data_IF_477699132655
#
_entry.id   IF_477699132655
#
_cell.length_a   1.000
_cell.length_b   1.000
_cell.length_c   1.000
_cell.angle_alpha   90.00
_cell.angle_beta   90.00
_cell.angle_gamma   90.00
#
_symmetry.space_group_name_H-M   'P 1'
#
loop_
_entity.id
_entity.type
_entity.pdbx_description
1 polymer ?
#
# COMPACT_ATOMS: atom_id res chain seq x y z
N UNK A 1 5.39 -15.72 6.63
CA UNK A 1 5.77 -16.21 5.76
C UNK A 1 6.01 -15.16 4.96
N UNK A 2 7.27 -15.41 4.53
CA UNK A 2 8.69 -14.53 3.35
C UNK A 2 7.98 -14.33 2.44
N UNK A 3 7.84 -13.59 1.19
CA UNK A 3 7.72 -13.50 -0.08
C UNK A 3 8.81 -12.40 -1.19
N UNK A 4 9.25 -12.66 -1.83
CA UNK A 4 9.51 -11.92 -2.71
C UNK A 4 8.75 -11.67 -3.94
N UNK A 5 8.34 -10.72 -4.33
CA UNK A 5 7.59 -10.72 -5.55
C UNK A 5 8.55 -10.25 -6.67
N UNK A 6 8.75 -10.65 -7.37
CA UNK A 6 9.86 -10.33 -8.80
C UNK A 6 9.15 -10.15 -9.68
N UNK A 7 8.50 -8.88 -10.26
CA UNK A 7 8.18 -8.33 -12.26
C UNK A 7 8.94 -8.02 -12.22
N UNK A 8 9.13 -8.54 -13.61
CA UNK A 8 9.80 -7.31 -15.26
C UNK A 8 9.53 -6.31 -14.97
N UNK A 9 9.73 -5.34 -14.17
CA UNK A 9 9.37 -4.17 -14.59
C UNK A 9 10.55 -2.85 -13.81
N UNK A 10 11.55 -2.24 -14.41
CA UNK A 10 12.48 -1.44 -13.98
C UNK A 10 11.80 -0.35 -12.84
N UNK A 11 12.75 -0.79 -11.56
CA UNK A 11 12.76 0.44 -10.39
C UNK A 11 12.68 1.69 -11.06
N UNK A 12 12.69 1.93 -12.16
CA UNK A 12 13.14 3.81 -12.33
C UNK A 12 11.53 3.69 -12.54
N UNK A 13 10.47 2.63 -12.86
CA UNK A 13 9.21 2.99 -13.44
C UNK A 13 8.48 3.34 -11.78
N UNK A 14 8.64 3.38 -10.72
CA UNK A 14 7.97 3.72 -9.93
C UNK A 14 8.13 5.59 -9.69
N UNK A 15 9.19 6.07 -10.13
CA UNK A 15 9.65 7.54 -10.11
C UNK A 15 8.47 7.45 -11.24
N UNK A 16 8.54 7.06 -12.32
CA UNK A 16 8.08 7.68 -13.87
C UNK A 16 6.66 7.95 -13.10
N UNK A 17 6.09 6.27 -12.41
CA UNK A 17 4.59 6.04 -12.13
C UNK A 17 4.29 7.36 -11.10
N UNK A 18 5.08 7.84 -10.31
CA UNK A 18 4.64 9.44 -9.12
C UNK A 18 4.48 10.70 -10.18
N UNK A 19 5.24 10.76 -11.86
CA UNK A 19 4.88 11.92 -12.26
C UNK A 19 3.59 12.01 -12.62
N UNK A 20 2.76 11.27 -12.56
CA UNK A 20 1.46 11.35 -12.94
C UNK A 20 0.37 12.43 -12.29
N UNK A 21 0.90 12.86 -10.96
CA UNK A 21 0.37 13.64 -10.18
C UNK A 21 1.34 14.89 -9.80
N UNK A 22 0.45 15.71 -10.62
CA UNK A 22 1.21 17.15 -10.56
C UNK A 22 1.14 17.99 -9.21
N UNK A 23 -0.07 17.76 -8.71
CA UNK A 23 0.04 18.14 -7.14
C UNK A 23 -0.02 17.27 -6.12
N UNK A 24 0.43 17.67 -4.80
CA UNK A 24 0.87 16.38 -3.67
C UNK A 24 -0.68 15.88 -3.49
N UNK A 25 -1.67 16.82 -3.31
CA UNK A 25 -2.91 16.23 -2.11
C UNK A 25 -3.27 15.65 -3.42
N UNK A 26 -3.04 15.60 -4.89
CA UNK A 26 -3.92 14.39 -5.43
C UNK A 26 -3.28 13.43 -5.29
N UNK A 27 -2.45 13.10 -4.94
CA UNK A 27 -1.65 11.52 -4.18
C UNK A 27 -2.25 11.56 -3.07
N UNK A 28 -2.56 12.67 -2.65
CA UNK A 28 -3.44 12.18 -0.70
C UNK A 28 -4.49 11.89 -1.40
N UNK A 29 -5.50 12.61 -2.35
CA UNK A 29 -6.98 11.52 -2.67
C UNK A 29 -6.79 10.26 -3.43
N UNK A 30 -6.05 9.95 -3.43
CA UNK A 30 -5.86 8.36 -4.04
C UNK A 30 -5.88 7.66 -3.05
N UNK A 31 -5.42 7.87 -2.02
CA UNK A 31 -4.88 7.27 -0.95
C UNK A 31 -6.60 7.40 0.36
N UNK A 32 -7.20 8.42 -0.16
CA UNK A 32 -8.29 8.84 0.88
C UNK A 32 -9.18 8.24 -0.21
N UNK A 33 -9.31 8.06 -0.77
CA UNK A 33 -10.65 6.99 -1.89
C UNK A 33 -10.16 5.42 -1.81
N UNK A 34 -9.26 5.11 -1.85
CA UNK A 34 -8.89 3.35 -1.78
C UNK A 34 -9.47 3.43 -0.19
N UNK A 35 -9.25 4.06 1.27
CA UNK A 35 -9.92 3.52 2.39
C UNK A 35 -11.35 3.54 2.12
N UNK A 36 -11.87 4.92 1.49
CA UNK A 36 -13.19 5.22 1.14
C UNK A 36 -13.43 4.09 0.56
N UNK A 37 -13.08 3.16 -0.40
CA UNK A 37 -14.22 2.66 -1.55
C UNK A 37 -14.50 1.06 -0.92
N UNK A 38 -15.77 0.47 -1.51
CA UNK A 38 -16.62 -0.33 -1.01
C UNK A 38 -16.10 -1.63 -0.29
N UNK A 39 -14.52 -2.20 -0.30
CA UNK A 39 -14.04 -3.21 -0.04
C UNK A 39 -13.61 -2.97 0.58
N UNK A 40 -13.07 -1.81 1.10
CA UNK A 40 -12.55 -1.46 2.27
C UNK A 40 -13.64 -0.86 3.74
N UNK A 41 -13.99 0.23 2.91
CA UNK A 41 -15.29 0.73 3.65
C UNK A 41 -15.05 0.80 5.13
N UNK A 42 -14.23 1.89 4.82
CA UNK A 42 -13.29 2.53 6.26
C UNK A 42 -14.53 3.57 6.76
N UNK A 43 -14.69 3.27 7.94
CA UNK A 43 -15.61 4.60 8.83
C UNK A 43 -14.97 5.96 9.20
N UNK A 44 -13.70 5.84 9.00
CA UNK A 44 -12.73 6.94 9.59
C UNK A 44 -11.26 6.63 9.07
N UNK A 45 -10.97 7.92 8.68
CA UNK A 45 -9.24 7.77 8.01
C UNK A 45 -8.99 9.32 9.19
N UNK A 46 -7.50 8.81 9.97
CA UNK A 46 -6.34 9.76 10.32
C UNK A 46 -5.48 9.97 9.25
N UNK A 47 -5.25 11.14 8.96
CA UNK A 47 -3.84 11.68 8.21
C UNK A 47 -3.09 12.24 9.39
N UNK A 48 -1.91 11.74 9.69
CA UNK A 48 -0.98 12.54 10.53
C UNK A 48 0.56 12.53 10.39
N UNK A 49 1.37 13.16 10.79
CA UNK A 49 2.78 13.30 10.40
C UNK A 49 3.33 12.76 11.89
N UNK A 50 4.48 11.95 11.66
CA UNK A 50 4.77 11.56 12.73
C UNK A 50 6.64 11.31 12.60
N UNK A 51 7.12 10.88 13.62
CA UNK A 51 8.76 10.79 13.61
C UNK A 51 8.88 9.30 13.79
N UNK A 52 9.25 8.78 12.95
CA UNK A 52 9.87 7.37 13.07
C UNK A 52 11.49 7.06 12.89
N UNK A 53 12.57 6.93 14.42
CA UNK A 53 13.49 6.80 14.19
C UNK A 53 14.75 8.36 13.70
N UNK A 54 13.71 9.28 14.08
CA UNK A 54 14.34 10.81 13.49
C UNK A 54 13.82 10.99 11.88
N UNK A 55 13.37 9.64 11.04
CA UNK A 55 12.87 10.28 9.48
C UNK A 55 11.05 10.60 9.85
N UNK A 56 11.08 11.94 9.49
CA UNK A 56 9.45 12.38 9.51
C UNK A 56 8.56 11.45 8.40
N UNK A 57 7.54 10.93 9.22
CA UNK A 57 6.81 9.84 8.30
C UNK A 57 4.86 10.47 8.19
N UNK A 58 4.56 10.25 7.07
CA UNK A 58 3.44 11.03 6.71
C UNK A 58 2.57 9.19 6.84
N UNK A 59 1.71 9.69 7.90
CA UNK A 59 0.93 8.25 8.22
C UNK A 59 -0.56 8.62 7.67
N UNK A 60 -1.54 7.22 6.86
CA UNK A 60 -2.53 6.93 6.60
C UNK A 60 -3.35 5.80 7.55
N UNK A 61 -4.06 5.87 7.83
CA UNK A 61 -4.43 5.10 9.05
C UNK A 61 -6.09 5.14 9.30
N UNK A 62 -6.66 3.99 8.55
CA UNK A 62 -7.96 3.53 8.47
C UNK A 62 -8.45 2.81 9.22
N UNK A 63 -9.66 2.26 9.85
CA UNK A 63 -10.49 1.16 10.42
C UNK A 63 -11.00 0.34 9.72
N UNK A 64 -11.12 0.33 8.00
CA UNK A 64 -11.61 -0.66 6.90
C UNK A 64 -11.49 -2.01 7.57
N UNK A 65 -11.65 -3.04 6.48
CA UNK A 65 -11.96 -4.23 6.41
C UNK A 65 -10.44 -4.87 6.40
N UNK A 66 -9.19 -4.42 6.30
CA UNK A 66 -7.70 -4.42 6.23
C UNK A 66 -7.67 -5.64 5.03
N UNK A 67 -6.42 -5.83 4.71
CA UNK A 67 -5.89 -6.54 3.44
C UNK A 67 -5.36 -8.12 4.02
N UNK A 68 -5.45 -9.63 3.35
CA UNK A 68 -4.85 -10.48 3.50
C UNK A 68 -3.45 -10.31 2.45
N UNK A 69 -2.74 -11.73 2.23
CA UNK A 69 -1.43 -11.80 1.83
C UNK A 69 -2.24 -11.41 0.33
N UNK A 70 -3.21 -12.03 -0.39
CA UNK A 70 -3.42 -11.69 -2.08
C UNK A 70 -3.97 -10.29 -1.65
N UNK A 71 -4.68 -9.67 -1.17
CA UNK A 71 -5.18 -8.33 -1.44
C UNK A 71 -4.09 -7.49 -1.30
N UNK A 72 -3.18 -7.27 -0.27
CA UNK A 72 -1.77 -6.70 -0.33
C UNK A 72 -0.62 -7.16 -1.44
N UNK A 73 -0.47 -8.20 -1.86
CA UNK A 73 0.08 -8.39 -3.02
C UNK A 73 -0.69 -7.88 -4.16
N UNK A 74 -1.68 -7.45 -4.57
CA UNK A 74 -2.30 -6.81 -5.76
C UNK A 74 -2.66 -5.07 -5.65
N UNK A 75 -2.30 -5.11 -4.07
CA UNK A 75 -1.89 -3.58 -3.71
C UNK A 75 -0.63 -3.10 -4.22
N UNK A 76 -0.14 -3.75 -3.77
CA UNK A 76 1.47 -3.49 -4.34
C UNK A 76 2.41 -3.87 -5.81
N UNK A 77 1.56 -5.00 -6.19
CA UNK A 77 1.75 -5.53 -7.57
C UNK A 77 1.23 -4.29 -8.60
N UNK A 78 1.66 -4.03 -9.97
CA UNK A 78 1.41 -3.70 -10.96
C UNK A 78 0.72 -4.05 -11.55
N UNK A 79 -0.37 -3.90 -12.42
CA UNK A 79 -1.48 -4.04 -13.22
C UNK A 79 -2.51 -5.49 -13.05
N UNK A 80 -2.64 -5.67 -11.73
CA UNK A 80 -3.89 -5.75 -10.96
C UNK A 80 -5.33 -5.15 -10.47
N UNK A 81 -6.31 -4.82 -11.52
CA UNK A 81 -7.11 -4.25 -10.90
C UNK A 81 -8.88 -5.44 -10.92
N UNK A 82 -9.19 -5.55 -10.41
CA UNK A 82 -10.21 -6.54 -10.05
C UNK A 82 -11.29 -5.82 -9.09
N UNK A 83 -11.54 -4.05 -9.27
CA UNK A 83 -12.51 -3.53 -8.77
C UNK A 83 -13.71 -3.61 -9.46
N UNK A 84 -14.90 -4.59 -8.54
CA UNK A 84 -15.99 -4.45 -9.39
C UNK A 84 -16.84 -4.09 -8.26
N UNK A 85 -17.62 -2.55 -9.06
CA UNK A 85 -18.84 -2.39 -8.64
C UNK A 85 -19.48 -2.80 -7.64
N UNK A 86 -19.66 -3.08 -6.18
CA UNK A 86 -20.47 -3.87 -5.28
C UNK A 86 -21.83 -2.79 -5.10
N UNK A 87 -22.79 -3.61 -5.05
CA UNK A 87 -24.34 -2.76 -4.88
C UNK A 87 -24.22 -1.13 -5.11
N UNK A 88 -24.08 -0.94 -6.11
CA UNK A 88 -24.51 0.30 -6.55
C UNK A 88 -23.47 1.64 -6.13
N UNK A 89 -22.25 1.22 -5.69
CA UNK A 89 -21.32 1.99 -4.99
C UNK A 89 -20.24 1.75 -6.12
N UNK A 90 -19.82 2.80 -7.10
CA UNK A 90 -19.13 2.88 -7.68
C UNK A 90 -17.73 3.04 -7.08
N UNK A 91 -16.42 1.86 -7.14
CA UNK A 91 -15.39 2.04 -6.81
C UNK A 91 -14.53 3.04 -7.86
N UNK A 92 -13.92 4.34 -6.71
CA UNK A 92 -13.04 5.66 -7.08
C UNK A 92 -11.77 4.60 -7.93
N UNK A 93 -11.34 3.86 -7.33
CA UNK A 93 -9.98 3.64 -8.03
C UNK A 93 -10.25 2.42 -8.98
N UNK A 94 -10.34 2.50 -10.44
CA UNK A 94 -10.48 1.82 -11.60
C UNK A 94 -9.32 0.90 -12.10
N UNK A 95 -7.74 1.92 -11.78
CA UNK A 95 -6.90 1.41 -12.50
C UNK A 95 -5.62 1.04 -12.15
N UNK A 96 -6.36 0.21 -10.54
CA UNK A 96 -5.40 -0.60 -9.41
C UNK A 96 -3.46 0.02 -9.40
N UNK A 97 -3.30 1.29 -9.87
CA UNK A 97 -2.10 2.32 -9.80
C UNK A 97 -2.45 3.05 -8.48
N UNK A 98 -3.62 4.15 -8.37
CA UNK A 98 -3.85 5.39 -7.19
C UNK A 98 -2.61 4.82 -5.88
N UNK A 99 -2.81 4.04 -5.28
CA UNK A 99 -1.79 3.87 -4.39
C UNK A 99 -0.41 4.06 -4.53
N UNK A 100 0.05 3.18 -5.62
CA UNK A 100 1.28 3.48 -6.31
C UNK A 100 1.65 4.17 -7.18
N UNK A 101 1.36 4.96 -7.57
CA UNK A 101 1.23 6.37 -8.02
C UNK A 101 1.34 7.43 -6.68
N UNK A 102 0.56 7.67 -6.21
CA UNK A 102 0.39 8.18 -5.16
C UNK A 102 1.02 7.73 -3.63
N UNK A 103 1.45 7.30 -3.34
CA UNK A 103 2.51 6.85 -2.56
C UNK A 103 3.96 7.57 -2.90
N UNK A 104 4.03 7.26 -3.77
CA UNK A 104 5.71 7.43 -4.82
C UNK A 104 5.74 8.84 -5.04
N UNK A 105 4.63 9.44 -5.08
CA UNK A 105 4.78 11.57 -5.18
C UNK A 105 5.04 11.96 -3.67
N UNK A 106 4.53 11.04 -2.64
CA UNK A 106 5.20 11.60 -1.59
C UNK A 106 6.17 11.41 -0.65
N UNK A 107 6.62 10.31 -1.15
CA UNK A 107 7.68 9.64 -0.28
C UNK A 107 8.68 8.32 -1.49
N UNK A 108 9.48 8.43 -1.04
CA UNK A 108 10.36 6.94 -1.71
C UNK A 108 9.90 6.34 -1.94
N UNK A 109 9.77 5.98 -0.83
CA UNK A 109 9.81 4.61 0.67
C UNK A 109 8.11 4.54 1.15
N UNK A 110 7.43 3.64 0.69
CA UNK A 110 5.96 3.28 1.45
C UNK A 110 5.99 1.47 2.42
N UNK A 111 5.25 1.64 3.66
CA UNK A 111 5.58 0.65 4.13
C UNK A 111 3.86 0.30 4.62
N UNK A 112 3.13 -0.49 4.17
CA UNK A 112 1.71 -1.06 4.28
C UNK A 112 1.55 -2.04 5.73
N UNK A 113 0.71 -1.74 6.49
CA UNK A 113 0.58 -2.56 7.63
C UNK A 113 -1.19 -2.86 7.22
N UNK A 114 -1.87 -4.01 7.79
CA UNK A 114 -3.02 -4.05 7.37
C UNK A 114 -3.36 -5.51 8.12
N UNK A 115 -4.36 -5.27 8.84
CA UNK A 115 -5.12 -6.34 9.39
C UNK A 115 -6.31 -6.65 8.75
N UNK A 116 -6.94 -8.05 8.45
CA UNK A 116 -8.00 -8.30 7.85
C UNK A 116 -8.05 -10.20 8.85
N UNK A 117 -9.19 -9.90 9.55
CA UNK A 117 -9.53 -10.98 10.75
C UNK A 117 -8.55 -11.66 11.77
N UNK A 118 -7.91 -12.63 10.70
CA UNK A 118 -7.14 -13.55 11.96
C UNK A 118 -5.72 -13.30 10.91
N UNK A 119 -5.54 -12.16 10.47
CA UNK A 119 -4.29 -11.91 9.61
C UNK A 119 -3.85 -10.68 9.93
N UNK A 120 -2.24 -10.55 9.39
CA UNK A 120 -1.88 -9.65 9.52
C UNK A 120 -0.53 -9.39 8.80
N UNK A 121 -0.36 -8.40 7.58
CA UNK A 121 0.33 -8.87 6.43
C UNK A 121 0.79 -7.35 6.42
N UNK A 122 2.72 -7.22 6.63
CA UNK A 122 3.29 -5.99 6.44
C UNK A 122 3.89 -6.18 4.67
N UNK A 123 3.50 -5.04 3.99
CA UNK A 123 4.49 -5.31 2.43
C UNK A 123 5.20 -3.70 2.43
N UNK A 124 5.89 -3.52 1.79
CA UNK A 124 7.19 -2.67 1.56
C UNK A 124 7.08 -2.18 -0.36
N UNK A 125 6.70 -0.89 -0.62
CA UNK A 125 7.49 -0.85 -2.20
C UNK A 125 8.28 0.80 -1.45
N UNK A 126 9.52 0.19 -2.05
CA UNK A 126 10.78 1.60 -1.20
C UNK A 126 11.93 1.73 -3.13
N UNK A 127 12.11 2.51 -3.57
CA UNK A 127 13.01 2.96 -4.29
C UNK A 127 14.27 3.10 -3.68
N UNK A 128 13.99 3.47 -2.22
CA UNK A 128 15.84 3.37 -1.54
C UNK A 128 15.99 1.89 -1.42
N UNK A 129 15.12 0.61 -1.06
CA UNK A 129 15.54 -0.54 -1.23
C UNK A 129 15.73 -1.40 -2.16
N UNK A 130 14.98 -0.68 -3.37
CA UNK A 130 15.45 -1.54 -4.44
C UNK A 130 16.78 -0.70 -5.69
N UNK A 131 17.24 0.66 -4.60
CA UNK A 131 18.74 1.30 -5.49
C UNK A 131 19.80 0.38 -4.29
N UNK A 132 19.69 0.01 -2.92
CA UNK A 132 20.90 -0.43 -2.26
C UNK A 132 20.88 -1.46 -3.01
N UNK A 133 19.88 -2.36 -2.72
CA UNK A 133 20.24 -3.67 -3.36
C UNK A 133 20.30 -3.99 -4.90
N UNK A 134 20.67 -2.99 -5.57
CA UNK A 134 21.12 -2.94 -7.00
C UNK A 134 19.91 -3.99 -7.76
N UNK A 135 18.82 -3.67 -7.54
CA UNK A 135 17.66 -4.99 -7.86
C UNK A 135 17.50 -4.40 -9.42
N UNK A 136 17.53 -5.20 -10.42
CA UNK A 136 17.10 -5.31 -12.07
C UNK A 136 15.82 -5.16 -12.08
N UNK A 137 14.89 -5.70 -10.82
CA UNK A 137 13.74 -5.18 -11.28
C UNK A 137 12.86 -5.09 -9.42
N UNK A 138 11.77 -4.55 -9.98
CA UNK A 138 10.69 -4.26 -9.22
C UNK A 138 10.55 -5.47 -7.38
N UNK A 139 11.12 -5.34 -6.72
CA UNK A 139 10.86 -6.48 -5.80
C UNK A 139 9.92 -6.01 -4.34
N UNK A 140 8.72 -6.46 -4.20
CA UNK A 140 8.46 -6.52 -2.74
C UNK A 140 7.99 -6.70 -2.24
N UNK A 141 8.42 -7.06 -0.68
CA UNK A 141 8.44 -7.61 0.61
C UNK A 141 6.82 -7.38 0.79
N UNK A 142 6.72 -8.88 1.16
CA UNK A 142 5.37 -8.75 1.87
C UNK A 142 5.30 -10.28 3.16
N UNK A 143 5.15 -9.79 4.15
CA UNK A 143 5.00 -10.66 5.33
C UNK A 143 4.16 -10.89 5.85
N UNK A 144 3.34 -12.27 5.85
CA UNK A 144 2.04 -12.43 6.60
C UNK A 144 2.06 -13.27 7.60
N UNK A 145 1.21 -12.96 8.77
CA UNK A 145 1.21 -13.91 9.96
C UNK A 145 -0.57 -14.04 10.39
N UNK A 146 -0.65 -15.26 10.73
CA UNK A 146 -1.60 -15.55 11.35
C UNK A 146 -1.54 -16.01 12.42
N UNK A 147 -3.09 -15.10 13.09
CA UNK A 147 -3.26 -15.27 14.49
C UNK A 147 -3.62 -16.66 14.84
N UNK A 148 -2.57 -17.04 15.61
CA UNK A 148 -2.90 -18.24 16.23
C UNK A 148 -3.00 -17.77 18.11
N UNK A 149 -4.64 -18.02 18.57
CA UNK A 149 -4.86 -17.94 19.82
C UNK A 149 -5.26 -16.25 20.21
N UNK A 150 -4.84 -16.05 21.43
CA UNK A 150 -4.81 -14.67 21.83
C UNK A 150 -3.78 -13.79 21.33
N UNK A 151 -2.79 -14.42 20.76
CA UNK A 151 -1.07 -13.70 20.70
C UNK A 151 -1.80 -12.27 20.02
N UNK A 152 -1.15 -10.68 20.74
CA UNK A 152 -0.86 -9.51 20.04
C UNK A 152 0.16 -9.62 19.72
N UNK A 153 0.28 -9.29 18.00
CA UNK A 153 1.34 -8.47 17.43
C UNK A 153 1.62 -7.29 17.54
N UNK A 154 2.33 -6.43 18.09
CA UNK A 154 2.63 -5.15 18.20
C UNK A 154 3.48 -4.97 16.84
N UNK A 155 2.87 -4.00 16.21
CA UNK A 155 4.10 -3.14 14.83
C UNK A 155 4.22 -1.79 15.42
N UNK A 156 5.10 -1.86 15.93
CA UNK A 156 5.71 -0.21 16.11
C UNK A 156 6.27 0.24 14.87
#
# INVERSE_FOLDING_TARGET
QFFFVNKSLNPNYLHSNSTSHTWPFSAIAELIDNAYDPDVCAKQLWIDKTQIKGVDCLTFMDNGAGMDYDAMYKLLSFGFSDKRSLRGHAAVGMYGNGFKSGSMRLGKDVIVFSKRRNSMSVGMLSQTYLKETKASNIIVPIVTYNRVGSQNILFQ
#
